data_IF_741865356268
#
_entry.id   IF_741865356268
#
_cell.length_a   1.000
_cell.length_b   1.000
_cell.length_c   1.000
_cell.angle_alpha   90.00
_cell.angle_beta   90.00
_cell.angle_gamma   90.00
#
_symmetry.space_group_name_H-M   'P 1'
#
loop_
_entity.id
_entity.type
_entity.pdbx_description
1 polymer ?
#
# COMPACT_ATOMS: atom_id res chain seq x y z
N UNK A 1 47.14 -11.63 -51.68
CA UNK A 1 46.29 -10.94 -52.25
C UNK A 1 44.90 -11.27 -51.54
N UNK A 2 44.00 -9.49 -51.28
CA UNK A 2 42.84 -9.76 -50.93
C UNK A 2 42.60 -10.52 -49.59
N UNK A 3 41.65 -10.27 -48.66
CA UNK A 3 40.87 -8.72 -48.43
C UNK A 3 40.44 -8.48 -46.72
N UNK A 4 40.67 -7.43 -46.00
CA UNK A 4 40.20 -7.19 -44.49
C UNK A 4 38.64 -7.27 -44.99
N UNK A 5 37.86 -7.26 -44.09
CA UNK A 5 36.13 -6.99 -43.88
C UNK A 5 36.20 -7.17 -42.41
N UNK A 6 35.70 -6.44 -41.49
CA UNK A 6 34.83 -6.04 -41.23
C UNK A 6 33.35 -7.07 -40.79
N UNK A 7 32.95 -6.75 -40.05
CA UNK A 7 32.98 -5.76 -38.66
C UNK A 7 31.59 -6.67 -37.40
N UNK A 8 32.41 -6.49 -36.61
CA UNK A 8 30.96 -6.71 -34.96
C UNK A 8 29.29 -6.99 -35.92
N UNK A 9 28.72 -8.03 -35.31
CA UNK A 9 27.51 -8.37 -35.09
C UNK A 9 26.85 -8.42 -33.51
N UNK A 10 26.52 -6.97 -33.19
CA UNK A 10 25.84 -6.51 -31.92
C UNK A 10 25.09 -7.63 -31.66
N UNK A 11 25.29 -7.88 -30.44
CA UNK A 11 24.32 -7.80 -28.83
C UNK A 11 22.70 -7.47 -29.29
N UNK A 12 22.09 -8.23 -29.43
CA UNK A 12 20.80 -8.30 -29.76
C UNK A 12 19.50 -9.40 -29.57
N UNK A 13 19.68 -9.86 -28.01
CA UNK A 13 19.11 -10.49 -27.31
C UNK A 13 18.74 -10.21 -25.90
N UNK A 14 18.65 -9.16 -25.61
CA UNK A 14 18.21 -8.47 -24.37
C UNK A 14 16.90 -8.33 -24.61
N UNK A 15 15.65 -9.67 -24.82
CA UNK A 15 14.47 -9.63 -24.44
C UNK A 15 14.30 -9.42 -22.95
N UNK A 16 14.35 -7.93 -22.34
CA UNK A 16 14.00 -7.65 -21.39
C UNK A 16 12.90 -7.80 -21.37
N UNK A 17 12.11 -9.02 -20.78
CA UNK A 17 10.69 -9.28 -20.33
C UNK A 17 10.86 -8.35 -19.41
N UNK A 18 10.40 -6.77 -18.89
CA UNK A 18 9.84 -6.30 -17.91
C UNK A 18 9.45 -7.46 -16.30
N UNK A 19 10.67 -7.99 -15.89
CA UNK A 19 10.82 -8.66 -14.72
C UNK A 19 9.58 -7.62 -13.79
N UNK A 20 8.59 -7.97 -13.67
CA UNK A 20 7.49 -7.28 -12.66
C UNK A 20 8.32 -7.91 -11.36
N UNK A 21 9.09 -6.67 -10.95
CA UNK A 21 10.32 -6.60 -9.57
C UNK A 21 9.60 -6.95 -8.91
N UNK A 22 8.78 -7.98 -7.97
CA UNK A 22 8.16 -8.63 -6.91
C UNK A 22 8.02 -7.10 -5.89
N UNK A 23 7.48 -6.24 -5.45
CA UNK A 23 7.87 -4.91 -5.02
C UNK A 23 8.28 -5.22 -3.40
N UNK A 24 9.13 -4.71 -2.82
CA UNK A 24 10.04 -5.29 -1.87
C UNK A 24 8.86 -5.16 -0.63
N UNK A 25 9.66 -6.03 0.29
CA UNK A 25 8.61 -6.29 1.43
C UNK A 25 8.88 -5.51 2.53
N UNK A 26 7.93 -4.98 3.02
CA UNK A 26 8.07 -3.69 3.92
C UNK A 26 7.46 -3.98 5.52
N UNK A 27 6.61 -5.32 6.08
CA UNK A 27 6.16 -5.65 7.17
C UNK A 27 6.95 -6.90 7.79
N UNK A 28 7.22 -6.78 8.62
CA UNK A 28 7.40 -7.52 10.10
C UNK A 28 6.53 -7.98 10.72
N UNK A 29 6.67 -8.57 12.18
CA UNK A 29 5.53 -8.76 12.78
C UNK A 29 5.83 -7.69 13.91
N UNK A 30 6.67 -6.90 14.08
CA UNK A 30 7.22 -6.10 14.91
C UNK A 30 6.03 -4.43 14.64
N UNK A 31 6.11 -4.64 12.86
CA UNK A 31 6.00 -3.49 12.53
C UNK A 31 3.79 -3.39 12.73
N UNK A 32 3.28 -5.01 12.54
CA UNK A 32 2.32 -4.77 13.06
C UNK A 32 1.52 -4.89 14.27
N UNK A 33 2.29 -5.28 15.08
CA UNK A 33 2.09 -4.87 16.99
C UNK A 33 1.92 -3.20 16.84
N UNK A 34 3.30 -2.82 16.38
CA UNK A 34 3.53 -1.28 16.79
C UNK A 34 2.31 -0.38 15.95
N UNK A 35 1.91 -1.20 14.76
CA UNK A 35 0.72 -0.11 13.74
C UNK A 35 -0.43 -0.08 14.72
N UNK A 36 -0.82 -1.93 15.29
CA UNK A 36 -2.14 -2.04 16.15
C UNK A 36 -1.95 -1.23 17.25
N UNK A 37 -1.16 -1.03 18.18
CA UNK A 37 -0.65 -0.28 19.21
C UNK A 37 -0.99 1.27 19.23
N UNK A 38 -0.16 1.51 17.95
CA UNK A 38 -0.38 3.38 17.75
C UNK A 38 -1.21 4.01 17.04
N UNK A 39 -1.52 3.00 16.43
CA UNK A 39 -2.41 3.47 14.83
C UNK A 39 -4.03 4.42 15.73
N UNK A 40 -4.67 4.04 16.50
CA UNK A 40 -6.05 4.54 17.13
C UNK A 40 -5.32 6.43 17.40
N UNK A 41 -4.45 6.33 18.50
CA UNK A 41 -3.76 7.74 19.01
C UNK A 41 -3.03 8.58 17.94
N UNK A 42 -2.63 7.75 16.65
CA UNK A 42 -1.40 8.42 15.80
C UNK A 42 -2.73 9.34 15.12
N UNK A 43 -3.75 8.62 14.05
CA UNK A 43 -4.54 9.07 13.81
C UNK A 43 -5.30 10.17 14.31
N UNK A 44 -6.03 9.91 15.58
CA UNK A 44 -6.83 11.14 16.12
C UNK A 44 -5.50 12.45 16.46
N UNK A 45 -4.67 12.29 16.30
CA UNK A 45 -3.36 13.33 16.45
C UNK A 45 -2.94 13.57 14.97
N UNK A 46 -3.40 13.03 13.77
CA UNK A 46 -3.05 13.29 12.58
C UNK A 46 -4.15 14.29 12.79
N UNK A 47 -5.44 13.96 12.45
CA UNK A 47 -6.58 14.27 12.72
C UNK A 47 -6.69 15.92 13.34
N UNK A 48 -6.61 16.15 14.19
CA UNK A 48 -6.21 17.37 15.51
C UNK A 48 -5.34 18.40 14.53
N UNK A 49 -4.58 17.71 14.04
CA UNK A 49 -3.51 18.85 13.70
C UNK A 49 -3.65 19.01 11.85
N UNK A 50 -4.63 18.64 11.30
CA UNK A 50 -5.24 18.85 10.18
C UNK A 50 -4.91 18.39 9.08
N UNK A 51 -4.32 17.11 9.66
CA UNK A 51 -3.65 15.94 8.29
C UNK A 51 -5.23 14.72 8.62
N UNK A 52 -6.46 15.22 7.47
CA UNK A 52 -7.16 14.43 7.99
C UNK A 52 -6.73 13.55 6.73
N UNK A 53 -6.07 12.04 6.74
CA UNK A 53 -5.52 11.27 5.74
C UNK A 53 -6.67 10.37 5.66
N UNK A 54 -7.33 10.13 6.25
CA UNK A 54 -8.23 8.89 6.66
C UNK A 54 -9.62 9.46 5.55
N UNK A 55 -10.02 10.58 6.03
CA UNK A 55 -10.75 10.90 5.42
C UNK A 55 -10.76 11.29 3.69
N UNK A 56 -9.41 11.24 3.61
CA UNK A 56 -8.65 11.55 1.99
C UNK A 56 -8.78 10.00 1.38
N UNK A 57 -8.34 8.93 2.17
CA UNK A 57 -8.48 7.85 1.56
C UNK A 57 -10.17 7.50 1.52
N UNK A 58 -11.16 7.54 2.31
CA UNK A 58 -12.51 7.43 1.97
C UNK A 58 -12.51 8.01 1.03
N UNK A 59 -12.69 9.66 0.86
CA UNK A 59 -12.86 10.34 -0.28
C UNK A 59 -12.86 9.72 -1.89
N UNK A 60 -11.51 8.65 -1.35
CA UNK A 60 -10.76 8.43 -2.43
C UNK A 60 -11.78 7.13 -3.33
N UNK A 61 -12.33 6.59 -2.47
CA UNK A 61 -13.03 5.41 -2.58
C UNK A 61 -14.66 5.73 -3.33
N UNK A 62 -14.93 7.27 -2.95
CA UNK A 62 -16.57 7.17 -3.51
C UNK A 62 -16.33 7.01 -5.39
N UNK A 63 -15.35 7.52 -5.89
CA UNK A 63 -14.77 6.83 -7.54
C UNK A 63 -14.26 5.67 -7.46
N UNK A 64 -14.65 4.82 -8.15
CA UNK A 64 -13.89 3.48 -8.18
C UNK A 64 -13.31 3.46 -9.19
N UNK A 65 -13.42 4.06 -10.40
CA UNK A 65 -12.58 4.60 -11.26
C UNK A 65 -11.37 5.07 -11.35
N UNK A 66 -11.20 5.70 -9.77
CA UNK A 66 -9.85 6.57 -9.88
C UNK A 66 -9.42 6.36 -8.48
N UNK A 67 -9.95 4.98 -7.74
CA UNK A 67 -9.05 4.50 -6.81
C UNK A 67 -8.71 3.26 -7.29
N UNK A 68 -6.99 3.43 -6.92
CA UNK A 68 -5.77 3.22 -7.34
C UNK A 68 -4.61 2.96 -6.40
N UNK A 69 -3.59 2.28 -6.47
CA UNK A 69 -2.86 2.05 -5.27
C UNK A 69 -2.07 3.31 -5.64
N UNK A 70 -2.15 3.51 -6.56
CA UNK A 70 -1.40 5.27 -7.12
C UNK A 70 -2.24 6.24 -6.66
N UNK A 71 -3.18 6.23 -6.36
CA UNK A 71 -3.84 7.14 -5.86
C UNK A 71 -3.52 7.22 -4.18
N UNK A 72 -3.71 6.00 -3.82
CA UNK A 72 -3.49 5.53 -2.62
C UNK A 72 -1.93 6.30 -1.90
N UNK A 73 -1.08 5.48 -2.85
CA UNK A 73 0.33 6.30 -2.43
C UNK A 73 0.42 7.54 -2.72
N UNK A 74 -0.06 8.40 -4.03
CA UNK A 74 0.10 9.90 -3.61
C UNK A 74 -0.47 10.79 -2.50
N UNK A 75 -2.05 9.88 -2.12
CA UNK A 75 -1.97 10.37 -0.79
C UNK A 75 -1.21 10.53 0.38
N UNK A 76 -0.59 8.90 0.30
CA UNK A 76 0.23 9.10 1.37
C UNK A 76 1.85 10.08 1.32
N UNK A 77 2.41 10.43 0.07
CA UNK A 77 2.88 10.95 -0.32
C UNK A 77 2.68 12.04 0.05
N UNK A 78 1.90 12.77 0.21
CA UNK A 78 1.34 13.93 0.43
C UNK A 78 1.23 14.10 2.28
N UNK A 79 0.52 13.36 2.48
CA UNK A 79 0.53 13.23 4.51
C UNK A 79 2.43 13.14 4.81
N UNK A 80 3.18 12.54 3.74
CA UNK A 80 4.94 12.26 4.29
C UNK A 80 5.19 13.74 4.17
N UNK A 81 5.03 14.74 3.22
CA UNK A 81 5.53 15.84 2.94
C UNK A 81 5.02 16.76 3.67
N UNK A 82 3.92 16.95 4.96
CA UNK A 82 3.14 17.54 5.46
C UNK A 82 4.42 17.86 7.18
N UNK A 83 4.54 19.05 7.35
CA UNK A 83 5.77 19.26 9.29
C UNK A 83 4.64 18.91 9.36
N UNK A 84 3.39 19.28 9.95
CA UNK A 84 2.49 18.25 10.74
C UNK A 84 2.68 16.94 11.43
N UNK A 85 2.45 16.76 10.00
CA UNK A 85 2.40 14.86 9.64
C UNK A 85 3.71 14.31 10.57
N UNK A 86 4.60 15.04 9.80
CA UNK A 86 5.91 14.50 10.60
C UNK A 86 6.33 14.75 11.95
N UNK A 87 5.63 15.45 12.80
CA UNK A 87 5.91 15.72 14.37
C UNK A 87 5.14 15.43 14.82
N UNK A 88 3.82 14.68 14.41
CA UNK A 88 3.09 13.33 15.21
C UNK A 88 4.03 11.96 14.61
N UNK A 89 4.32 11.58 13.82
CA UNK A 89 5.61 10.46 13.53
C UNK A 89 5.81 10.41 14.76
N UNK A 90 7.24 11.50 14.47
CA UNK A 90 7.97 11.58 15.74
C UNK A 90 7.24 11.92 17.13
N UNK A 91 5.96 12.20 17.75
CA UNK A 91 5.97 11.77 18.67
C UNK A 91 5.30 10.21 19.42
N UNK A 92 5.19 9.48 18.11
CA UNK A 92 5.13 8.00 18.23
C UNK A 92 6.45 7.25 17.96
N UNK A 93 7.55 7.99 17.60
CA UNK A 93 8.39 7.36 17.43
C UNK A 93 8.68 6.27 16.04
N UNK A 94 7.97 7.08 14.91
CA UNK A 94 7.71 6.84 13.80
C UNK A 94 8.36 8.15 12.83
N UNK A 95 9.00 6.85 12.08
CA UNK A 95 9.67 7.92 10.73
C UNK A 95 8.66 7.88 9.33
N UNK A 96 9.12 8.33 8.24
CA UNK A 96 8.52 8.13 7.08
C UNK A 96 8.18 6.84 6.48
N UNK A 97 8.82 6.01 7.01
CA UNK A 97 8.58 4.26 6.53
C UNK A 97 6.79 4.04 7.25
N UNK A 98 6.39 4.89 8.16
CA UNK A 98 5.16 4.45 8.32
C UNK A 98 3.90 4.70 7.70
N UNK A 99 4.01 5.56 6.90
CA UNK A 99 3.43 5.63 5.15
C UNK A 99 3.80 4.27 4.50
N UNK A 100 4.57 3.88 4.39
CA UNK A 100 4.91 2.64 3.79
C UNK A 100 3.99 1.47 4.43
N UNK A 101 4.29 1.01 5.46
CA UNK A 101 3.56 0.26 6.77
C UNK A 101 2.29 0.26 6.47
N UNK A 102 1.42 1.84 6.69
CA UNK A 102 0.38 1.95 6.64
C UNK A 102 -0.49 1.49 5.41
N UNK A 103 0.35 2.12 4.24
CA UNK A 103 -0.39 1.80 2.86
C UNK A 103 -0.41 0.05 2.46
N UNK A 104 1.00 -0.66 3.50
CA UNK A 104 0.82 -2.25 3.21
C UNK A 104 -0.22 -2.76 3.95
N UNK A 105 -0.69 -2.24 5.35
CA UNK A 105 -1.52 -2.58 5.65
C UNK A 105 -2.94 -2.42 4.95
N UNK A 106 -3.64 -1.82 4.88
CA UNK A 106 -4.65 -1.06 4.37
C UNK A 106 -4.70 -1.89 2.74
N UNK A 107 -3.88 -2.00 2.03
CA UNK A 107 -3.80 -2.99 0.89
C UNK A 107 -3.84 -4.21 0.60
N UNK A 108 -3.61 -4.49 2.18
CA UNK A 108 -3.26 -6.01 2.61
C UNK A 108 -5.04 -6.23 2.81
N UNK A 109 -5.69 -5.25 3.80
CA UNK A 109 -6.99 -5.55 4.41
C UNK A 109 -7.90 -5.48 3.21
N UNK A 110 -7.88 -4.66 2.70
CA UNK A 110 -8.88 -3.84 1.06
C UNK A 110 -8.92 -5.50 0.50
N UNK A 111 -7.68 -5.40 -0.15
CA UNK A 111 -7.35 -7.43 -1.39
C UNK A 111 -8.37 -8.35 -0.46
N UNK A 112 -8.16 -8.86 0.80
CA UNK A 112 -8.69 -9.70 1.83
C UNK A 112 -10.10 -9.63 1.87
N UNK A 113 -10.55 -8.33 2.41
CA UNK A 113 -12.06 -8.12 2.67
C UNK A 113 -12.69 -8.01 1.02
N UNK A 114 -11.89 -7.97 -0.21
CA UNK A 114 -12.81 -7.63 -1.72
C UNK A 114 -12.21 -9.06 -1.98
N UNK A 115 -11.91 -10.36 -1.20
CA UNK A 115 -11.18 -11.82 -2.46
C UNK A 115 -12.95 -12.42 -1.59
N UNK A 116 -13.08 -11.86 -0.32
CA UNK A 116 -14.14 -12.29 -0.09
C UNK A 116 -15.61 -12.11 -0.35
N UNK A 117 -15.83 -10.49 -0.74
CA UNK A 117 -16.93 -10.37 -2.12
C UNK A 117 -16.68 -11.08 -3.13
N UNK A 118 -15.52 -11.35 -3.74
CA UNK A 118 -15.83 -11.83 -5.08
C UNK A 118 -16.07 -13.27 -5.32
N UNK A 119 -15.92 -13.59 -3.96
CA UNK A 119 -16.43 -15.19 -3.25
C UNK A 119 -17.55 -15.22 -3.45
N UNK A 120 -18.43 -14.85 -2.97
CA UNK A 120 -19.79 -14.27 -3.42
C UNK A 120 -20.02 -13.67 -4.36
N UNK A 121 -19.40 -12.67 -5.44
CA UNK A 121 -19.95 -12.40 -6.57
C UNK A 121 -18.97 -12.37 -7.26
N UNK A 122 -18.65 -13.50 -7.74
CA UNK A 122 -17.55 -13.55 -9.11
C UNK A 122 -17.69 -12.82 -9.54
N UNK A 123 -16.83 -11.54 -10.70
CA UNK A 123 -16.64 -10.73 -10.96
C UNK A 123 -15.34 -10.40 -11.90
N UNK A 124 -14.83 -10.57 -13.24
CA UNK A 124 -13.78 -10.52 -13.55
C UNK A 124 -13.24 -9.13 -13.59
N UNK A 125 -13.97 -8.22 -13.81
CA UNK A 125 -13.38 -6.83 -14.08
C UNK A 125 -13.13 -6.25 -12.50
N UNK A 126 -13.82 -6.31 -11.14
CA UNK A 126 -13.94 -6.56 -9.80
C UNK A 126 -12.02 -7.35 -9.22
N UNK A 127 -12.35 -8.81 -9.96
CA UNK A 127 -10.98 -9.11 -9.84
C UNK A 127 -9.51 -8.58 -10.31
N UNK A 128 -9.73 -8.13 -11.53
CA UNK A 128 -9.00 -7.43 -11.97
C UNK A 128 -8.46 -6.39 -11.22
N UNK A 129 -8.88 -5.78 -10.82
CA UNK A 129 -9.15 -4.51 -9.73
C UNK A 129 -8.24 -4.72 -8.67
N UNK A 130 -8.83 -6.16 -8.19
CA UNK A 130 -8.54 -6.60 -6.36
C UNK A 130 -7.02 -6.96 -7.31
N UNK A 131 -7.12 -7.70 -8.29
CA UNK A 131 -5.15 -8.06 -8.72
C UNK A 131 -4.39 -7.00 -8.78
N UNK A 132 -5.05 -5.75 -9.14
CA UNK A 132 -3.85 -4.50 -9.04
C UNK A 132 -3.56 -3.89 -7.76
N UNK A 133 -4.54 -4.34 -6.92
CA UNK A 133 -4.18 -4.02 -5.74
C UNK A 133 -3.41 -5.02 -4.64
N UNK A 134 -3.32 -6.34 -5.20
CA UNK A 134 -2.48 -7.06 -4.41
C UNK A 134 -1.19 -7.38 -5.44
N UNK A 135 -1.14 -7.13 -6.58
CA UNK A 135 0.09 -6.95 -6.99
C UNK A 135 0.94 -5.62 -6.85
N UNK A 136 0.35 -4.70 -5.83
CA UNK A 136 1.31 -3.66 -5.43
C UNK A 136 1.85 -3.48 -4.01
N UNK A 137 1.86 -4.90 -3.68
CA UNK A 137 2.09 -5.26 -1.97
C UNK A 137 3.32 -6.50 -1.84
N UNK A 138 4.07 -6.61 -1.07
CA UNK A 138 4.96 -7.98 -1.62
C UNK A 138 3.99 -9.25 -0.66
N UNK A 139 3.87 -10.61 -1.40
CA UNK A 139 3.18 -11.85 -0.92
C UNK A 139 3.40 -12.03 0.70
N UNK A 140 4.12 -11.70 1.49
CA UNK A 140 4.48 -12.10 2.23
C UNK A 140 3.86 -11.07 3.40
N UNK A 141 4.06 -9.87 2.83
CA UNK A 141 3.05 -8.66 3.78
C UNK A 141 1.77 -9.09 3.95
N UNK A 142 1.46 -9.25 2.89
CA UNK A 142 -0.55 -9.73 2.59
C UNK A 142 -0.41 -10.60 3.57
N UNK A 143 0.40 -11.62 3.52
CA UNK A 143 0.38 -13.51 4.12
C UNK A 143 -0.05 -12.47 5.99
N UNK A 144 1.43 -11.76 6.18
CA UNK A 144 1.14 -11.07 7.39
C UNK A 144 0.15 -10.62 8.06
N UNK A 145 -0.78 -9.78 6.76
CA UNK A 145 -1.76 -9.23 7.29
C UNK A 145 -2.90 -9.78 7.46
N UNK A 146 -3.06 -10.98 6.75
CA UNK A 146 -4.48 -11.99 6.90
C UNK A 146 -4.17 -12.80 8.19
N UNK A 147 -3.06 -13.34 8.51
CA UNK A 147 -2.44 -13.58 9.94
C UNK A 147 -3.30 -12.68 10.93
N UNK A 148 -3.19 -11.51 10.93
CA UNK A 148 -3.70 -10.30 11.65
C UNK A 148 -4.82 -9.87 11.48
N UNK A 149 -5.65 -10.46 10.36
CA UNK A 149 -6.87 -9.11 10.15
C UNK A 149 -7.87 -8.96 11.22
N UNK A 150 -8.20 -9.99 12.08
CA UNK A 150 -9.07 -9.39 12.98
C UNK A 150 -9.02 -8.05 13.60
N UNK A 151 -7.70 -8.45 14.44
CA UNK A 151 -6.91 -7.36 15.08
C UNK A 151 -7.02 -5.78 14.31
N UNK A 152 -6.61 -6.01 13.11
CA UNK A 152 -6.05 -4.89 12.15
C UNK A 152 -8.09 -4.18 11.98
N UNK A 153 -8.55 -5.38 11.44
CA UNK A 153 -10.24 -4.46 11.31
C UNK A 153 -10.47 -3.79 12.73
N UNK A 154 -10.29 -4.56 13.91
CA UNK A 154 -10.50 -3.66 14.86
C UNK A 154 -10.07 -1.95 15.20
N UNK A 155 -8.45 -2.20 14.54
CA UNK A 155 -8.22 -0.93 14.46
C UNK A 155 -8.76 0.45 13.59
N UNK A 156 -9.16 -0.50 12.50
CA UNK A 156 -9.93 0.50 11.34
C UNK A 156 -11.32 0.52 11.72
N UNK A 157 -11.71 0.16 12.71
CA UNK A 157 -13.69 0.14 12.99
C UNK A 157 -13.32 1.37 13.92
N UNK A 158 -12.28 1.32 14.94
CA UNK A 158 -12.39 2.61 15.77
C UNK A 158 -11.63 3.79 15.46
N UNK A 159 -10.89 3.77 13.85
CA UNK A 159 -10.88 5.19 13.47
C UNK A 159 -12.40 5.35 12.83
N UNK A 160 -13.04 4.78 12.23
CA UNK A 160 -14.33 5.15 11.79
C UNK A 160 -15.70 5.38 12.66
N UNK A 161 -15.32 5.11 14.29
CA UNK A 161 -16.07 5.36 15.18
C UNK A 161 -16.00 6.73 16.40
N UNK A 162 -14.65 7.26 15.57
CA UNK A 162 -14.23 8.69 15.71
C UNK A 162 -15.11 10.24 15.64
N UNK A 163 -15.98 9.77 14.62
CA UNK A 163 -16.81 10.52 14.03
C UNK A 163 -18.47 11.15 14.49
#
# INVERSE_FOLDING_TARGET
MKRFTAAILAILLFAAGAASQTPPRVLSPYDIERFVKDAPGLFADLESSGEDVDDRVAESQDDPASFSPETLKSLMSAARASPEGRRVLEKYGWDARFWDVYFTIFVGVYVSMMDQALAQIPSPEFKAHVDRFRASIHRDDHTLVLRNLPRLLEVFEALDEED
#
